data_IF_081665719490
#
_entry.id   IF_081665719490
#
_cell.length_a   1.000
_cell.length_b   1.000
_cell.length_c   1.000
_cell.angle_alpha   90.00
_cell.angle_beta   90.00
_cell.angle_gamma   90.00
#
_symmetry.space_group_name_H-M   'P 1'
#
loop_
_entity.id
_entity.type
_entity.pdbx_description
1 polymer ?
#
# COMPACT_ATOMS: atom_id res chain seq x y z
N UNK A 1 10.67 0.05 6.50
CA UNK A 1 11.87 -1.45 6.76
C UNK A 1 12.62 -0.92 6.34
N UNK A 2 14.55 -1.55 6.84
CA UNK A 2 15.36 -0.94 6.16
C UNK A 2 15.74 -2.17 5.06
N UNK A 3 15.63 -3.55 5.02
CA UNK A 3 15.10 -4.11 3.75
C UNK A 3 14.62 -3.51 2.48
N UNK A 4 13.76 -3.23 2.89
CA UNK A 4 13.06 -2.24 1.62
C UNK A 4 14.23 -1.33 1.55
N UNK A 5 14.27 -0.92 1.85
CA UNK A 5 15.20 0.91 0.91
C UNK A 5 16.42 0.10 0.61
N UNK A 6 17.17 -1.03 1.29
CA UNK A 6 18.41 -1.55 0.45
C UNK A 6 17.85 -2.30 -0.54
N UNK A 7 16.67 -3.05 -0.94
CA UNK A 7 16.13 -3.59 -2.35
C UNK A 7 16.01 -2.30 -3.36
N UNK A 8 15.58 -0.98 -2.95
CA UNK A 8 15.78 0.10 -3.74
C UNK A 8 16.72 0.50 -3.88
N UNK A 9 17.46 0.60 -3.69
CA UNK A 9 19.16 1.26 -3.37
C UNK A 9 19.82 0.01 -4.30
N UNK A 10 19.75 -0.98 -4.32
CA UNK A 10 19.81 -1.84 -5.40
C UNK A 10 19.16 -1.98 -6.69
N UNK A 11 18.26 -1.66 -6.82
CA UNK A 11 17.44 -1.10 -8.07
C UNK A 11 17.73 0.10 -8.62
N UNK A 12 18.65 1.51 -8.05
CA UNK A 12 18.85 2.26 -8.25
C UNK A 12 20.56 1.67 -8.91
N UNK A 13 21.38 0.96 -8.16
CA UNK A 13 22.90 0.98 -8.58
C UNK A 13 22.64 0.16 -9.68
N UNK A 14 21.29 -0.59 -10.23
CA UNK A 14 21.21 -1.23 -11.35
C UNK A 14 20.55 -0.68 -12.86
N UNK A 15 20.37 0.42 -12.07
CA UNK A 15 20.56 1.71 -13.36
C UNK A 15 18.39 1.90 -13.76
N UNK A 16 17.75 1.00 -12.18
CA UNK A 16 16.26 1.01 -12.79
C UNK A 16 15.74 2.20 -12.45
N UNK A 17 14.88 2.37 -13.31
CA UNK A 17 14.43 4.17 -12.82
C UNK A 17 12.96 3.80 -12.87
N UNK A 18 12.46 2.85 -12.61
CA UNK A 18 10.96 2.42 -12.35
C UNK A 18 10.46 1.60 -11.41
N UNK A 19 10.59 1.60 -10.53
CA UNK A 19 10.10 0.55 -9.34
C UNK A 19 7.94 0.51 -9.45
N UNK A 20 7.60 -1.03 -9.58
CA UNK A 20 6.26 -1.23 -9.21
C UNK A 20 6.16 -2.42 -7.91
N UNK A 21 5.57 -2.05 -6.60
CA UNK A 21 5.44 -2.96 -5.91
C UNK A 21 3.96 -2.85 -5.22
N UNK A 22 3.60 -4.06 -4.71
CA UNK A 22 2.43 -4.55 -3.99
C UNK A 22 2.86 -3.89 -2.35
N UNK A 23 1.43 -3.17 -2.08
CA UNK A 23 1.74 -2.58 -0.43
C UNK A 23 0.67 -3.15 -0.01
N UNK A 24 0.44 -4.01 0.84
CA UNK A 24 -0.50 -5.00 1.94
C UNK A 24 -0.91 -4.21 2.44
N UNK A 25 -2.05 -3.93 3.49
CA UNK A 25 -2.65 -3.22 4.46
C UNK A 25 -1.64 -3.46 5.80
N UNK A 26 -1.24 -4.72 6.04
CA UNK A 26 0.10 -5.15 6.84
C UNK A 26 1.33 -4.17 6.44
N UNK A 27 1.15 -3.77 5.47
CA UNK A 27 2.49 -2.51 5.10
C UNK A 27 2.35 -1.72 6.16
N UNK A 28 1.19 -0.85 5.84
CA UNK A 28 0.52 0.46 7.03
C UNK A 28 0.78 0.15 7.81
N UNK A 29 0.45 -1.06 8.53
CA UNK A 29 -0.28 -1.32 10.02
C UNK A 29 0.97 -1.18 11.34
N UNK A 30 1.85 -2.04 9.94
CA UNK A 30 3.51 -2.65 10.73
C UNK A 30 4.54 -1.35 10.24
N UNK A 31 4.13 -0.44 9.72
CA UNK A 31 4.48 1.00 9.22
C UNK A 31 6.30 0.62 8.41
N UNK A 32 6.00 -0.54 7.33
CA UNK A 32 7.02 -1.51 6.50
C UNK A 32 7.62 -0.44 5.52
N UNK A 33 6.21 0.70 5.01
CA UNK A 33 6.78 1.46 3.92
C UNK A 33 6.45 3.26 4.22
N UNK A 34 6.77 3.02 5.98
CA UNK A 34 7.20 4.87 6.30
C UNK A 34 7.82 5.77 5.45
N UNK A 35 7.41 6.86 5.82
CA UNK A 35 8.66 8.03 4.72
C UNK A 35 8.53 7.63 3.01
N UNK A 36 7.65 6.71 2.59
CA UNK A 36 7.64 6.56 1.09
C UNK A 36 6.53 7.45 0.68
N UNK A 37 6.58 7.81 -0.29
CA UNK A 37 5.66 8.59 -1.31
C UNK A 37 5.78 7.88 -2.49
N UNK A 38 4.67 7.94 -3.06
CA UNK A 38 4.67 6.81 -4.41
C UNK A 38 3.71 7.92 -5.08
N UNK A 39 4.89 7.53 -6.85
CA UNK A 39 3.82 8.65 -7.92
C UNK A 39 2.87 8.45 -7.99
N UNK A 40 2.45 7.00 -8.08
CA UNK A 40 1.51 6.65 -8.64
C UNK A 40 0.65 5.64 -7.38
N UNK A 41 -0.39 5.64 -6.69
CA UNK A 41 -1.45 4.23 -6.16
C UNK A 41 -2.40 4.03 -6.56
N UNK A 42 -2.62 2.80 -7.27
CA UNK A 42 -3.12 2.05 -7.86
C UNK A 42 -4.47 1.45 -6.56
N UNK A 43 -5.80 1.35 -6.67
CA UNK A 43 -6.37 0.60 -5.59
C UNK A 43 -7.91 -0.10 -6.81
N UNK A 44 -7.80 -1.37 -6.46
CA UNK A 44 -8.06 -1.95 -7.93
C UNK A 44 -9.90 -2.50 -6.60
N UNK A 45 -9.72 -3.13 -5.74
CA UNK A 45 -10.77 -3.27 -5.09
C UNK A 45 -10.75 -3.90 -3.14
N UNK A 46 -11.93 -4.15 -2.38
CA UNK A 46 -11.74 -4.23 -1.16
C UNK A 46 -13.18 -5.42 -0.93
N UNK A 47 -12.99 -6.31 -0.60
CA UNK A 47 -13.82 -7.38 0.53
C UNK A 47 -13.20 -7.70 1.76
N UNK A 48 -14.03 -8.30 2.29
CA UNK A 48 -13.47 -8.77 3.78
C UNK A 48 -11.89 -9.73 3.42
N UNK A 49 -11.23 -9.39 4.37
CA UNK A 49 -9.85 -10.10 4.45
C UNK A 49 -9.10 -9.71 5.71
N UNK A 50 -8.10 -10.47 6.09
CA UNK A 50 -7.17 -10.39 7.10
C UNK A 50 -8.03 -9.38 8.59
N UNK A 51 -9.23 -10.22 8.43
CA UNK A 51 -9.72 -9.65 9.75
C UNK A 51 -9.34 -10.98 10.82
N UNK A 52 -8.94 -9.83 12.18
CA UNK A 52 -8.55 -10.91 13.03
C UNK A 52 -7.62 -10.47 14.52
N UNK A 53 -7.20 -10.79 15.17
CA UNK A 53 -6.32 -10.18 16.24
C UNK A 53 -5.54 -10.38 16.37
N UNK A 54 -4.64 -11.09 15.41
CA UNK A 54 -3.42 -10.80 15.04
C UNK A 54 -3.35 -9.50 14.11
N UNK A 55 -4.14 -9.42 13.28
CA UNK A 55 -4.06 -8.29 12.14
C UNK A 55 -5.24 -7.28 12.22
N UNK A 56 -6.32 -7.22 11.25
CA UNK A 56 -7.12 -5.93 11.67
C UNK A 56 -7.98 -6.13 12.83
N UNK A 57 -8.11 -5.71 13.75
CA UNK A 57 -9.45 -6.02 14.23
C UNK A 57 -11.02 -5.99 13.63
N UNK A 58 -10.63 -5.21 12.55
CA UNK A 58 -12.63 -4.66 11.99
C UNK A 58 -12.31 -4.77 10.61
N UNK A 59 -13.17 -4.61 9.61
CA UNK A 59 -12.97 -4.56 8.28
C UNK A 59 -13.11 -2.82 7.65
N UNK A 60 -13.11 -2.06 8.81
CA UNK A 60 -12.79 -0.83 8.61
C UNK A 60 -11.70 -0.80 9.07
N UNK A 61 -10.70 -1.28 9.99
CA UNK A 61 -9.29 -0.60 10.19
C UNK A 61 -9.00 -1.33 9.04
N UNK A 62 -8.73 -2.48 8.47
CA UNK A 62 -7.98 -3.28 7.23
C UNK A 62 -8.56 -1.86 6.37
N UNK A 63 -9.54 -1.62 6.03
CA UNK A 63 -9.93 -1.01 5.20
C UNK A 63 -9.08 1.02 4.96
N UNK A 64 -8.93 1.22 6.39
CA UNK A 64 -8.35 2.39 6.41
C UNK A 64 -7.01 2.00 6.63
N UNK A 65 -6.06 0.68 6.71
CA UNK A 65 -5.02 0.91 6.13
C UNK A 65 -4.39 0.91 4.82
N UNK A 66 -5.35 -0.24 3.98
CA UNK A 66 -5.49 0.00 2.36
C UNK A 66 -5.58 1.43 2.12
N UNK A 67 -6.46 2.23 2.19
CA UNK A 67 -6.60 3.93 1.80
C UNK A 67 -5.35 4.75 2.25
N UNK A 68 -4.84 4.43 2.97
CA UNK A 68 -3.35 5.17 3.27
C UNK A 68 -2.41 5.05 1.98
N UNK A 69 -2.08 4.08 1.17
CA UNK A 69 -2.37 3.95 -0.12
C UNK A 69 -2.84 4.95 -0.98
N UNK A 70 -3.64 5.51 -0.80
CA UNK A 70 -4.35 7.08 -1.62
C UNK A 70 -3.75 8.02 -1.35
N UNK A 71 -3.69 7.99 0.29
CA UNK A 71 -3.30 9.42 1.14
C UNK A 71 -1.38 9.68 0.67
N UNK A 72 -0.89 8.11 0.62
CA UNK A 72 0.70 8.49 0.71
C UNK A 72 1.37 8.43 -1.01
N UNK A 73 0.34 8.82 -2.03
CA UNK A 73 0.45 8.86 -3.36
C UNK A 73 0.14 10.33 -4.33
N UNK A 74 1.08 10.43 -4.84
CA UNK A 74 0.51 12.01 -5.85
C UNK A 74 -0.38 11.40 -6.89
N UNK A 75 -0.36 10.71 -7.31
CA UNK A 75 -1.86 10.34 -8.58
C UNK A 75 -2.11 9.33 -8.00
N UNK A 76 -4.04 9.18 -8.14
CA UNK A 76 -4.24 7.97 -7.56
C UNK A 76 -5.52 7.44 -8.84
N UNK A 77 -5.41 6.05 -8.84
CA UNK A 77 -6.22 5.31 -9.67
C UNK A 77 -6.87 4.65 -9.28
N UNK A 78 -8.09 4.55 -8.52
CA UNK A 78 -9.34 3.91 -8.45
C UNK A 78 -10.45 3.20 -9.28
N UNK A 79 -10.55 1.55 -8.95
CA UNK A 79 -11.76 1.20 -9.97
C UNK A 79 -13.01 1.70 -9.49
N UNK A 80 -13.26 2.24 -10.53
CA UNK A 80 -14.89 3.07 -10.34
C UNK A 80 -16.20 2.27 -10.01
N UNK A 81 -15.60 0.67 -10.40
CA UNK A 81 -17.13 -0.46 -9.76
C UNK A 81 -16.95 -1.07 -8.92
N UNK A 82 -15.87 -0.43 -8.28
CA UNK A 82 -15.33 -1.03 -6.40
C UNK A 82 -16.58 -0.89 -5.77
N UNK A 83 -17.27 -1.89 -5.02
CA UNK A 83 -18.86 -1.85 -3.87
C UNK A 83 -18.24 -1.30 -3.19
N UNK A 84 -17.06 -0.03 -2.18
CA UNK A 84 -16.80 0.77 -1.97
C UNK A 84 -15.95 2.12 -2.28
N UNK A 85 -16.13 2.24 -3.21
CA UNK A 85 -16.17 3.33 -4.28
C UNK A 85 -16.56 5.14 -3.58
N UNK A 86 -17.98 5.03 -2.77
CA UNK A 86 -18.01 6.21 -2.24
C UNK A 86 -17.55 6.96 -1.17
#
# INVERSE_FOLDING_TARGET
SLGLFERMATAVDNGRTHLIMEVSSQAYLKKRVYGLTFDVGVFLNISPDHIGPIEHPTFEDYFYHKRLLMENSQAVVVNSEMDHFE
#
